data_IF_400738179721
#
_entry.id   IF_400738179721
#
_cell.length_a   1.000
_cell.length_b   1.000
_cell.length_c   1.000
_cell.angle_alpha   90.00
_cell.angle_beta   90.00
_cell.angle_gamma   90.00
#
_symmetry.space_group_name_H-M   'P 1'
#
loop_
_entity.id
_entity.type
_entity.pdbx_description
1 polymer ?
#
# COMPACT_ATOMS: atom_id res chain seq x y z
N UNK A 1 -5.14 38.55 11.71
CA UNK A 1 -6.37 37.30 11.68
C UNK A 1 -6.09 35.60 12.54
N UNK A 2 -5.90 35.55 13.69
CA UNK A 2 -5.33 34.72 14.07
C UNK A 2 -6.68 33.00 13.18
N UNK A 3 -5.71 32.08 12.65
CA UNK A 3 -6.27 30.97 12.31
C UNK A 3 -6.70 30.16 13.41
N UNK A 4 -8.01 30.02 13.34
CA UNK A 4 -8.54 28.87 14.51
C UNK A 4 -7.92 27.71 14.53
N UNK A 5 -7.00 27.45 15.39
CA UNK A 5 -6.40 25.89 16.06
C UNK A 5 -6.76 24.87 15.38
N UNK A 6 -6.00 24.41 14.68
CA UNK A 6 -6.10 22.81 14.41
C UNK A 6 -5.99 21.65 15.81
N UNK A 7 -6.76 21.19 16.47
CA UNK A 7 -6.59 20.77 17.84
C UNK A 7 -5.37 19.80 17.64
N UNK A 8 -4.39 19.79 18.22
CA UNK A 8 -3.20 19.60 18.66
C UNK A 8 -3.04 18.04 18.18
N UNK A 9 -2.47 17.63 16.72
CA UNK A 9 -2.63 16.39 16.73
C UNK A 9 -1.27 16.10 17.50
N UNK A 10 -1.81 14.90 18.36
CA UNK A 10 0.04 14.37 18.48
C UNK A 10 0.69 14.02 17.43
N UNK A 11 2.18 14.46 17.90
CA UNK A 11 3.00 14.13 16.81
C UNK A 11 2.82 12.79 16.02
N UNK A 12 2.59 12.44 14.63
CA UNK A 12 2.41 11.34 14.15
C UNK A 12 3.84 10.93 13.16
N UNK A 13 4.11 10.08 13.44
CA UNK A 13 5.09 9.72 12.72
C UNK A 13 4.84 9.24 11.18
N UNK A 14 5.58 9.57 10.67
CA UNK A 14 5.29 8.98 9.29
C UNK A 14 5.86 7.68 8.80
N UNK A 15 5.38 6.63 8.26
CA UNK A 15 5.88 5.29 7.83
C UNK A 15 5.59 5.66 6.29
N UNK A 16 7.01 5.61 5.69
CA UNK A 16 7.09 5.77 3.89
C UNK A 16 8.40 4.75 3.22
N UNK A 17 7.71 4.47 2.37
CA UNK A 17 8.79 3.63 1.28
C UNK A 17 8.30 4.11 0.09
N UNK A 18 9.74 4.24 -0.61
CA UNK A 18 9.08 5.10 -1.78
C UNK A 18 10.08 4.31 -2.71
N UNK A 19 10.06 3.85 -3.95
CA UNK A 19 10.54 3.22 -5.36
C UNK A 19 10.67 4.08 -6.77
N UNK A 20 11.35 3.98 -7.24
CA UNK A 20 11.45 4.47 -8.77
C UNK A 20 11.74 3.44 -9.69
N UNK A 21 10.82 2.93 -10.81
CA UNK A 21 11.40 2.20 -11.61
C UNK A 21 11.26 2.11 -13.34
N UNK A 22 12.30 2.71 -14.16
CA UNK A 22 12.32 2.64 -14.96
C UNK A 22 12.16 1.30 -16.02
N UNK A 23 11.06 1.72 -17.29
CA UNK A 23 10.63 0.29 -17.75
C UNK A 23 10.25 0.80 -19.46
N UNK A 24 10.69 0.39 -19.87
CA UNK A 24 10.13 -0.19 -21.54
C UNK A 24 8.67 -0.50 -22.00
N UNK A 25 7.96 0.83 -21.34
CA UNK A 25 6.53 0.70 -21.56
C UNK A 25 6.11 2.23 -22.20
N UNK A 26 5.24 2.17 -22.92
CA UNK A 26 4.00 3.30 -23.10
C UNK A 26 3.46 3.85 -21.42
N UNK A 27 3.05 4.88 -21.48
CA UNK A 27 1.92 5.00 -19.76
C UNK A 27 0.89 4.23 -20.39
N UNK A 28 -0.19 4.32 -21.66
CA UNK A 28 -1.35 3.50 -21.06
C UNK A 28 -0.93 2.23 -20.82
N UNK A 29 0.36 1.18 -21.42
CA UNK A 29 0.97 -0.22 -20.81
C UNK A 29 1.33 -0.06 -19.18
N UNK A 30 1.81 0.99 -19.05
CA UNK A 30 2.47 1.39 -17.56
C UNK A 30 0.33 0.73 -16.64
N UNK A 31 -0.49 2.35 -17.33
CA UNK A 31 -1.46 2.16 -16.85
C UNK A 31 -2.61 0.74 -16.73
N UNK A 32 -2.61 0.16 -18.00
CA UNK A 32 -3.21 -1.29 -17.89
C UNK A 32 -2.59 -2.37 -17.11
N UNK A 33 -1.26 -2.35 -16.64
CA UNK A 33 -0.59 -3.03 -15.70
C UNK A 33 -0.46 -2.72 -14.22
N UNK A 34 -0.96 -1.69 -14.01
CA UNK A 34 -1.19 -0.61 -12.40
C UNK A 34 -2.57 -0.48 -12.16
N UNK A 35 -3.62 -0.37 -13.26
CA UNK A 35 -5.11 -0.05 -12.57
C UNK A 35 -5.98 -0.51 -13.32
N UNK A 36 -6.20 -2.01 -13.95
CA UNK A 36 -6.66 -2.79 -13.85
C UNK A 36 -6.71 -4.15 -13.34
N UNK A 37 -7.68 -4.48 -13.30
CA UNK A 37 -7.67 -5.88 -12.19
C UNK A 37 -6.95 -7.00 -12.99
N UNK A 38 -6.93 -7.57 -14.41
CA UNK A 38 -6.16 -8.24 -14.59
C UNK A 38 -4.92 -7.77 -15.00
N UNK A 39 -4.46 -6.22 -15.02
CA UNK A 39 -3.15 -5.90 -15.17
C UNK A 39 -2.47 -6.17 -13.89
N UNK A 40 -3.55 -5.66 -12.80
CA UNK A 40 -2.56 -6.07 -11.35
C UNK A 40 -2.29 -7.63 -11.40
N UNK A 41 -3.25 -8.35 -11.40
CA UNK A 41 -2.92 -9.96 -11.08
C UNK A 41 -1.98 -10.47 -12.38
N UNK A 42 -1.44 -9.76 -13.23
CA UNK A 42 -0.43 -10.60 -14.28
C UNK A 42 0.72 -10.21 -13.46
N UNK A 43 0.64 -9.51 -12.29
CA UNK A 43 2.67 -9.55 -11.39
C UNK A 43 2.23 -9.99 -10.18
N UNK A 44 0.79 -9.20 -9.68
CA UNK A 44 0.65 -8.63 -8.07
C UNK A 44 0.56 -10.28 -7.72
N UNK A 45 -1.10 -10.15 -7.15
CA UNK A 45 -1.71 -11.37 -6.72
C UNK A 45 -3.19 -11.27 -7.80
N UNK A 46 -4.15 -12.22 -7.56
CA UNK A 46 -5.52 -11.70 -8.02
C UNK A 46 -6.31 -10.56 -7.18
N UNK A 47 -6.64 -9.95 -8.53
CA UNK A 47 -7.00 -8.47 -7.75
C UNK A 47 -8.40 -8.25 -8.18
N UNK A 48 -9.53 -7.61 -7.69
CA UNK A 48 -10.69 -7.21 -8.21
C UNK A 48 -10.54 -5.46 -8.01
N UNK A 49 -11.64 -4.98 -8.75
CA UNK A 49 -10.80 -3.60 -8.75
C UNK A 49 -12.41 -2.61 -9.48
N UNK A 50 -12.89 -1.98 -8.67
CA UNK A 50 -13.54 -0.91 -9.37
C UNK A 50 -13.14 0.49 -9.92
N UNK A 51 -12.76 0.58 -11.18
CA UNK A 51 -12.40 1.72 -11.61
C UNK A 51 -12.51 2.70 -11.42
N UNK A 52 -12.37 3.27 -10.25
CA UNK A 52 -13.05 4.45 -10.11
C UNK A 52 -12.57 5.18 -8.77
N UNK A 53 -12.40 6.62 -8.43
CA UNK A 53 -12.75 6.95 -6.84
C UNK A 53 -13.56 6.54 -6.20
N UNK A 54 -13.44 6.15 -5.22
CA UNK A 54 -14.72 5.90 -3.76
C UNK A 54 -14.54 3.90 -4.52
N UNK A 55 -14.29 3.57 -5.83
CA UNK A 55 -13.98 2.22 -6.10
C UNK A 55 -13.42 1.48 -4.95
N UNK A 56 -14.23 -0.23 -4.98
CA UNK A 56 -13.41 -0.96 -4.54
C UNK A 56 -12.28 -1.63 -4.52
N UNK A 57 -10.85 -1.48 -3.96
CA UNK A 57 -10.27 -2.96 -4.88
C UNK A 57 -10.08 -4.01 -3.71
N UNK A 58 -9.57 -4.88 -3.88
CA UNK A 58 -9.31 -6.26 -3.06
C UNK A 58 -8.30 -7.15 -3.71
N UNK A 59 -7.23 -7.81 -3.08
CA UNK A 59 -6.22 -8.53 -3.47
C UNK A 59 -6.08 -9.94 -2.44
N UNK A 60 -6.28 -10.41 -2.84
CA UNK A 60 -6.50 -12.08 -2.67
C UNK A 60 -4.93 -12.45 -2.37
N UNK A 61 -4.44 -13.18 -0.71
CA UNK A 61 -3.11 -13.04 -0.71
C UNK A 61 -3.35 -14.30 0.22
N UNK A 62 -3.71 -15.24 -0.22
CA UNK A 62 -3.93 -16.82 -0.44
C UNK A 62 -4.29 -16.97 1.36
N UNK A 63 -5.51 -16.84 1.67
CA UNK A 63 -6.05 -17.38 3.32
C UNK A 63 -6.26 -16.13 3.45
N UNK A 64 -5.89 -15.06 3.00
CA UNK A 64 -6.77 -13.43 3.63
C UNK A 64 -7.20 -12.60 2.31
N UNK A 65 -7.84 -11.69 2.41
CA UNK A 65 -8.32 -11.04 1.34
C UNK A 65 -8.08 -9.57 1.86
N UNK A 66 -7.39 -8.33 1.14
CA UNK A 66 -7.07 -7.01 1.85
C UNK A 66 -8.24 -6.38 0.88
N UNK A 67 -8.96 -5.49 1.59
CA UNK A 67 -9.78 -4.74 0.50
C UNK A 67 -9.66 -3.58 0.93
N UNK A 68 -9.71 -2.74 -0.20
CA UNK A 68 -9.06 -0.47 0.20
C UNK A 68 -10.23 -0.55 -1.00
N UNK A 69 -10.24 0.97 -0.93
CA UNK A 69 -10.68 2.54 -1.73
C UNK A 69 -9.68 2.87 -2.33
N UNK A 70 -9.59 3.24 -3.65
CA UNK A 70 -9.72 3.82 -4.75
C UNK A 70 -9.36 5.24 -4.51
N UNK A 71 -8.76 6.18 -4.16
CA UNK A 71 -8.35 7.42 -3.94
C UNK A 71 -7.92 8.75 -5.22
N UNK A 72 -7.23 7.65 -6.54
CA UNK A 72 -6.77 8.62 -7.42
C UNK A 72 -6.96 7.61 -8.26
N UNK A 73 -7.90 7.75 -9.52
CA UNK A 73 -7.53 7.15 -10.71
C UNK A 73 -7.96 8.44 -11.80
N UNK A 74 -6.38 8.80 -12.37
CA UNK A 74 -6.26 9.76 -13.38
C UNK A 74 -5.54 8.82 -14.47
N UNK A 75 -6.37 8.48 -15.81
CA UNK A 75 -5.47 7.82 -16.49
C UNK A 75 -4.21 8.03 -16.89
N UNK A 76 -3.47 7.17 -16.88
CA UNK A 76 -2.04 7.15 -17.99
C UNK A 76 -0.69 7.81 -16.81
N UNK A 77 -1.53 9.01 -15.76
CA UNK A 77 -0.88 9.30 -14.81
C UNK A 77 -0.86 8.94 -13.26
N UNK A 78 -1.84 9.06 -12.46
CA UNK A 78 -1.66 8.15 -11.30
C UNK A 78 -2.80 7.33 -10.89
N UNK A 79 -2.37 6.20 -10.29
CA UNK A 79 -3.50 5.78 -9.78
C UNK A 79 -3.05 5.47 -8.07
N UNK A 80 -3.97 5.61 -7.20
CA UNK A 80 -4.11 5.59 -5.32
C UNK A 80 -5.12 4.81 -4.88
N UNK A 81 -4.47 3.92 -3.81
CA UNK A 81 -5.60 3.77 -2.85
C UNK A 81 -5.18 3.42 -1.54
N UNK A 82 -6.60 3.23 -0.34
CA UNK A 82 -5.34 2.97 0.72
C UNK A 82 -6.23 1.28 1.12
N UNK A 83 -5.38 1.18 2.35
CA UNK A 83 -5.97 -0.57 2.47
C UNK A 83 -5.82 0.34 4.27
N UNK A 84 -6.04 -0.71 5.13
CA UNK A 84 -6.52 -0.97 6.54
C UNK A 84 -5.22 -1.51 6.43
N UNK A 85 -4.60 -1.36 7.74
CA UNK A 85 -3.39 -2.45 8.74
C UNK A 85 -4.16 -3.76 8.15
N UNK A 86 -2.80 -5.00 7.79
CA UNK A 86 -3.31 -6.14 7.39
C UNK A 86 -4.42 -7.00 8.68
N UNK A 87 -3.77 -6.17 9.90
CA UNK A 87 -4.25 -6.65 11.53
C UNK A 87 -5.21 -6.06 11.74
N UNK A 88 -6.21 -4.86 10.87
CA UNK A 88 -7.05 -4.26 11.78
C UNK A 88 -8.34 -4.90 11.56
N UNK A 89 -8.64 -5.59 10.44
CA UNK A 89 -9.55 -6.40 10.18
C UNK A 89 -10.19 -7.99 10.38
N UNK A 90 -8.83 -8.26 11.27
CA UNK A 90 -8.84 -9.20 11.90
C UNK A 90 -8.59 -9.94 13.59
N UNK A 91 -8.99 -8.97 14.15
CA UNK A 91 -9.28 -8.86 15.45
C UNK A 91 -9.79 -10.17 16.23
N UNK A 92 -10.55 -10.89 15.20
CA UNK A 92 -11.59 -11.86 15.92
C UNK A 92 -10.88 -12.97 15.33
N UNK A 93 -10.11 -13.14 14.34
CA UNK A 93 -9.51 -14.08 13.51
C UNK A 93 -8.17 -14.03 13.41
N UNK A 94 -6.86 -13.33 13.86
CA UNK A 94 -5.62 -13.11 13.52
C UNK A 94 -4.92 -14.27 13.05
N UNK A 95 -4.04 -14.74 12.12
CA UNK A 95 -3.59 -15.72 11.78
C UNK A 95 -2.57 -15.90 12.89
N UNK A 96 -2.60 -17.24 13.60
CA UNK A 96 -1.31 -17.97 14.10
C UNK A 96 -0.16 -17.54 13.89
N UNK A 97 0.15 -17.49 12.92
CA UNK A 97 1.78 -16.72 12.39
C UNK A 97 2.00 -15.59 13.01
N UNK A 98 1.10 -14.47 12.58
CA UNK A 98 1.14 -12.99 12.88
C UNK A 98 0.95 -13.05 14.81
N UNK A 99 0.19 -14.21 15.14
CA UNK A 99 0.37 -14.24 17.00
C UNK A 99 1.75 -14.47 17.66
N UNK A 100 2.09 -15.43 16.60
CA UNK A 100 3.46 -16.02 16.40
C UNK A 100 4.37 -14.70 16.52
N UNK A 101 4.55 -14.20 15.94
CA UNK A 101 4.95 -12.46 15.53
C UNK A 101 5.36 -11.85 16.49
N UNK A 102 3.65 -11.21 16.90
CA UNK A 102 3.81 -10.31 18.31
C UNK A 102 4.08 -10.89 19.55
N UNK A 103 3.95 -12.29 19.99
CA UNK A 103 4.31 -12.59 20.76
C UNK A 103 6.03 -12.80 20.40
N UNK A 104 7.06 -13.01 20.24
CA UNK A 104 8.11 -12.88 19.32
C UNK A 104 8.94 -11.62 19.78
N UNK A 105 8.16 -10.91 19.34
CA UNK A 105 8.62 -9.12 19.71
C UNK A 105 8.25 -8.60 20.98
N UNK A 106 7.31 -9.41 21.63
CA UNK A 106 6.97 -8.85 23.48
C UNK A 106 5.63 -7.78 23.09
N UNK A 107 5.02 -8.09 22.36
CA UNK A 107 3.84 -7.07 21.86
C UNK A 107 2.40 -7.72 22.38
N UNK A 108 1.77 -7.30 23.21
CA UNK A 108 0.25 -8.13 23.90
C UNK A 108 -0.32 -7.26 22.71
N UNK A 109 -1.04 -8.64 22.04
CA UNK A 109 -2.66 -7.81 21.21
C UNK A 109 -3.40 -6.83 21.44
N UNK A 110 -3.57 -7.10 23.00
CA UNK A 110 -4.11 -5.36 23.70
C UNK A 110 -3.59 -4.20 23.28
N UNK A 111 -2.68 -4.39 23.31
CA UNK A 111 -1.64 -3.03 23.33
C UNK A 111 -1.80 -3.32 21.55
N UNK A 112 -1.72 -3.89 20.48
CA UNK A 112 -1.59 -3.94 19.08
C UNK A 112 -3.44 -3.41 18.44
N UNK A 113 -4.33 -3.53 19.17
CA UNK A 113 -5.48 -3.66 18.72
C UNK A 113 -5.95 -1.93 19.13
N UNK A 114 -5.56 -1.21 20.55
CA UNK A 114 -5.06 -0.02 21.05
C UNK A 114 -4.45 1.09 20.07
N UNK A 115 -2.97 0.54 19.27
CA UNK A 115 -2.40 1.21 18.94
C UNK A 115 -2.97 1.71 17.40
N UNK A 116 -3.23 0.57 16.76
CA UNK A 116 -3.98 0.35 15.41
C UNK A 116 -5.54 1.50 15.56
N UNK A 117 -5.71 1.93 16.38
CA UNK A 117 -6.77 3.22 16.43
C UNK A 117 -6.25 4.72 15.89
N UNK A 118 -5.20 4.76 16.11
CA UNK A 118 -4.36 5.91 15.91
C UNK A 118 -3.17 6.06 14.49
N UNK A 119 -3.17 4.78 13.93
CA UNK A 119 -3.03 4.55 12.52
C UNK A 119 -4.07 5.24 11.10
N UNK A 120 -3.16 5.92 10.43
CA UNK A 120 -4.24 6.29 9.15
C UNK A 120 -3.91 4.80 8.39
N UNK A 121 -4.67 4.49 7.61
CA UNK A 121 -5.12 3.17 6.17
C UNK A 121 -3.30 3.67 5.71
N UNK A 122 -2.78 2.75 5.34
CA UNK A 122 -1.67 2.70 4.16
C UNK A 122 -1.96 2.66 2.97
N UNK A 123 -1.41 4.40 2.52
CA UNK A 123 -1.64 3.99 1.06
C UNK A 123 -1.04 3.94 0.14
N UNK A 124 -1.20 3.44 -1.08
CA UNK A 124 -0.25 3.05 -2.20
C UNK A 124 -0.52 4.24 -3.42
N UNK A 125 0.50 4.46 -3.78
CA UNK A 125 0.64 5.37 -5.33
C UNK A 125 1.57 4.89 -6.25
N UNK A 126 1.02 4.92 -7.38
CA UNK A 126 2.07 4.78 -8.47
C UNK A 126 1.16 5.91 -9.49
N UNK A 127 2.98 6.82 -9.67
CA UNK A 127 2.69 7.79 -10.38
C UNK A 127 3.96 7.39 -12.03
N UNK A 128 2.81 7.39 -13.02
CA UNK A 128 3.26 7.60 -14.20
C UNK A 128 4.07 8.28 -14.96
N UNK A 129 5.57 9.31 -14.89
CA UNK A 129 6.08 9.89 -15.31
C UNK A 129 6.78 9.44 -17.17
N UNK A 130 6.42 9.92 -17.95
CA UNK A 130 6.45 9.90 -19.35
C UNK A 130 8.41 9.99 -19.45
N UNK A 131 9.19 9.14 -19.79
CA UNK A 131 10.64 9.77 -20.07
C UNK A 131 10.53 9.32 -21.62
N UNK A 132 11.63 10.37 -22.13
CA UNK A 132 11.94 9.83 -23.88
C UNK A 132 11.95 8.69 -24.34
N UNK A 133 11.99 8.63 -25.86
CA UNK A 133 11.80 7.16 -26.57
C UNK A 133 11.21 5.62 -25.98
N UNK A 134 10.12 6.21 -25.42
CA UNK A 134 9.43 5.03 -25.46
C UNK A 134 9.69 4.34 -24.34
N UNK A 135 9.64 4.88 -23.20
CA UNK A 135 10.21 4.42 -21.28
C UNK A 135 9.46 5.61 -20.89
N UNK A 136 9.36 4.33 -19.59
CA UNK A 136 8.53 5.15 -18.59
C UNK A 136 9.23 5.42 -17.29
N UNK A 137 9.00 6.29 -16.78
CA UNK A 137 9.16 6.38 -15.10
C UNK A 137 8.24 5.78 -13.91
N UNK A 138 8.29 5.31 -13.31
CA UNK A 138 6.92 4.62 -12.37
C UNK A 138 7.52 4.72 -11.12
N UNK A 139 6.86 5.59 -10.18
CA UNK A 139 7.51 5.86 -9.05
C UNK A 139 6.26 5.31 -7.96
N UNK A 140 6.36 4.81 -7.14
CA UNK A 140 5.52 4.22 -6.36
C UNK A 140 6.12 4.52 -4.97
N UNK A 141 4.76 4.86 -4.19
CA UNK A 141 5.07 5.50 -2.70
C UNK A 141 4.14 4.33 -1.62
N UNK A 142 4.36 4.16 -0.79
CA UNK A 142 3.59 3.64 -0.13
C UNK A 142 3.79 4.56 1.47
N UNK A 143 2.65 4.52 1.88
CA UNK A 143 2.61 5.55 3.28
C UNK A 143 1.88 5.79 4.44
N UNK A 144 2.09 5.67 5.48
CA UNK A 144 0.74 5.31 6.86
C UNK A 144 1.26 6.54 8.01
N UNK A 145 0.63 6.95 8.69
CA UNK A 145 1.11 7.86 9.57
C UNK A 145 0.53 7.05 10.91
N UNK A 146 1.51 7.32 12.39
CA UNK A 146 0.97 6.95 13.39
C UNK A 146 1.73 6.97 14.63
N UNK A 147 1.37 6.19 15.42
CA UNK A 147 2.89 6.55 17.03
C UNK A 147 4.02 6.27 17.01
N UNK A 148 4.32 5.55 15.77
CA UNK A 148 5.85 5.69 15.91
C UNK A 148 6.28 4.08 16.76
N UNK A 149 5.74 3.94 17.40
CA UNK A 149 5.77 2.42 18.34
C UNK A 149 7.05 1.84 17.68
N UNK A 150 7.56 0.70 18.32
CA UNK A 150 8.55 -0.26 17.90
C UNK A 150 8.10 -1.45 17.30
N UNK A 151 6.55 -2.05 17.58
CA UNK A 151 6.17 -2.88 16.62
C UNK A 151 5.45 -2.00 15.65
N UNK A 152 5.24 -1.31 15.48
CA UNK A 152 4.30 -0.30 14.16
C UNK A 152 5.25 -0.26 13.43
N UNK A 153 6.92 0.21 13.48
CA UNK A 153 8.25 0.46 13.08
C UNK A 153 8.63 -0.87 12.25
N UNK A 154 8.63 -1.98 13.23
CA UNK A 154 9.06 -3.43 12.48
C UNK A 154 7.79 -3.56 11.48
N UNK A 155 6.49 -3.83 12.04
CA UNK A 155 5.45 -4.30 11.15
C UNK A 155 5.38 -3.62 9.92
N UNK A 156 5.76 -2.78 9.84
CA UNK A 156 5.40 -1.62 8.23
C UNK A 156 6.75 -2.02 7.44
N UNK A 157 7.83 -2.22 7.94
CA UNK A 157 9.31 -2.49 7.78
C UNK A 157 8.72 -4.07 7.02
N UNK A 158 8.49 -4.72 7.73
CA UNK A 158 8.39 -6.06 7.13
C UNK A 158 7.33 -6.32 6.19
N UNK A 159 6.42 -5.31 6.03
CA UNK A 159 5.46 -5.08 5.01
C UNK A 159 6.19 -4.55 3.91
N UNK A 160 6.81 -3.60 3.86
CA UNK A 160 7.93 -3.29 2.63
C UNK A 160 8.64 -4.38 2.34
N UNK A 161 9.14 -5.04 2.75
CA UNK A 161 10.63 -6.14 2.79
C UNK A 161 9.62 -7.20 1.81
N UNK A 162 8.02 -7.02 2.29
CA UNK A 162 7.80 -8.60 1.77
C UNK A 162 7.03 -7.79 0.14
N UNK A 163 6.71 -6.55 0.02
CA UNK A 163 6.42 -5.63 -1.18
C UNK A 163 7.14 -5.38 -2.47
N UNK A 164 8.62 -4.97 -1.93
CA UNK A 164 9.40 -4.63 -3.27
C UNK A 164 9.63 -5.89 -3.95
N UNK A 165 9.98 -7.24 -3.36
CA UNK A 165 9.94 -8.21 -4.72
C UNK A 165 8.91 -8.68 -5.71
N UNK A 166 8.29 -8.52 -5.24
CA UNK A 166 6.24 -8.04 -6.01
C UNK A 166 6.43 -6.90 -6.40
N UNK A 167 6.70 -5.71 -5.91
CA UNK A 167 6.69 -4.52 -7.02
C UNK A 167 7.58 -4.89 -8.04
N UNK A 168 9.29 -4.91 -7.89
CA UNK A 168 10.29 -5.70 -8.67
C UNK A 168 9.36 -6.98 -10.01
N UNK A 169 8.60 -7.47 -10.18
CA UNK A 169 8.03 -8.33 -10.69
C UNK A 169 7.09 -7.59 -11.97
N UNK A 170 6.49 -6.20 -11.62
CA UNK A 170 6.16 -4.98 -12.40
C UNK A 170 7.40 -5.02 -13.24
N UNK A 171 8.33 -4.65 -13.10
CA UNK A 171 9.26 -4.34 -14.27
C UNK A 171 9.29 -5.53 -15.21
N UNK A 172 9.98 -6.57 -14.63
CA UNK A 172 9.78 -7.66 -15.29
C UNK A 172 8.23 -7.73 -16.26
N UNK A 173 7.50 -7.52 -15.89
CA UNK A 173 6.11 -7.89 -16.12
C UNK A 173 6.38 -6.55 -17.89
N UNK A 174 6.79 -5.88 -17.61
CA UNK A 174 6.38 -4.67 -18.70
C UNK A 174 7.67 -4.54 -19.07
N UNK A 175 8.77 -4.85 -19.04
CA UNK A 175 10.52 -5.20 -19.91
C UNK A 175 10.00 -6.59 -20.57
N UNK A 176 8.98 -6.93 -20.98
CA UNK A 176 9.11 -8.52 -22.13
C UNK A 176 9.26 -7.72 -23.29
#
# INVERSE_FOLDING_TARGET
MTNPSQPDQPDRVEHRMERTYEVTATPEQVWDAIATADGISAWMVPTRLDPRVGGEVSFDLGGFRSTGVVTDYTPNVRFAYEEPWPIADQVEAMPAEMVAWFDSIGVPLSQVYHDLSSVTPIATEFLIESASGGSCVIRVVTSAYGSGTDWENEFFAQMMADLIPILDNLTTHLNK
#
